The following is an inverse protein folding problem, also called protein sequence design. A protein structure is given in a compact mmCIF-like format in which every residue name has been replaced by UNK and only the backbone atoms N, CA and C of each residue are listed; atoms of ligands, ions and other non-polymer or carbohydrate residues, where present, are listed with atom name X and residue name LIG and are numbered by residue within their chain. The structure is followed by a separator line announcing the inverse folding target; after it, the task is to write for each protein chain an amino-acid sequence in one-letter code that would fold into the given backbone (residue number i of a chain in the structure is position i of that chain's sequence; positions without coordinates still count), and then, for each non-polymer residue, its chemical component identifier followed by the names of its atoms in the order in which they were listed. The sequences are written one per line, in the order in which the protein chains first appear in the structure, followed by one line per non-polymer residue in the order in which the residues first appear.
data_IF_073756389477
#
_entry.id   IF_073756389477
#
_cell.length_a   1.000
_cell.length_b   1.000
_cell.length_c   1.000
_cell.angle_alpha   90.00
_cell.angle_beta   90.00
_cell.angle_gamma   90.00
#
_symmetry.space_group_name_H-M   'P 1'
#
loop_
_entity.id
_entity.type
_entity.pdbx_description
1 polymer ?
2 polymer ?
3 polymer ?
4 water ?
#
# COMPACT_ATOMS: atom_id res chain seq x y z
N UNK A 22 -4.16 20.49 6.15
CA UNK A 22 -3.90 21.10 4.85
C UNK A 22 -2.75 20.41 4.07
N UNK A 23 -2.23 19.30 4.59
CA UNK A 23 -1.15 18.52 3.96
C UNK A 23 -1.76 17.61 2.89
N UNK A 24 -1.48 17.91 1.61
CA UNK A 24 -1.99 17.14 0.46
C UNK A 24 -0.85 16.53 -0.35
N UNK A 25 -0.95 15.22 -0.64
CA UNK A 25 0.07 14.46 -1.37
C UNK A 25 -0.44 13.85 -2.67
N UNK A 26 0.44 13.81 -3.69
CA UNK A 26 0.19 13.20 -5.00
C UNK A 26 1.38 12.29 -5.32
N UNK A 27 1.10 11.04 -5.75
CA UNK A 27 2.15 10.08 -6.06
C UNK A 27 1.76 9.14 -7.20
N UNK A 28 2.66 9.03 -8.21
CA UNK A 28 2.50 8.15 -9.37
C UNK A 28 3.66 7.15 -9.36
N UNK A 29 3.37 5.91 -8.91
CA UNK A 29 4.36 4.85 -8.78
C UNK A 29 4.36 3.83 -9.92
N UNK A 30 5.51 3.71 -10.63
CA UNK A 30 5.70 2.80 -11.76
C UNK A 30 6.60 1.63 -11.39
N UNK A 31 6.29 0.44 -11.92
CA UNK A 31 7.05 -0.79 -11.69
C UNK A 31 7.27 -1.55 -13.00
N UNK A 32 8.54 -1.75 -13.38
CA UNK A 32 8.93 -2.51 -14.57
C UNK A 32 9.55 -3.83 -14.11
N UNK A 33 8.89 -4.95 -14.43
CA UNK A 33 9.31 -6.28 -13.98
C UNK A 33 9.72 -7.23 -15.11
N UNK A 34 10.72 -8.08 -14.85
CA UNK A 34 11.20 -9.11 -15.78
C UNK A 34 10.41 -10.40 -15.53
N UNK A 35 10.12 -10.69 -14.25
CA UNK A 35 9.36 -11.86 -13.81
C UNK A 35 8.12 -11.38 -13.01
N UNK A 36 6.92 -11.37 -13.62
CA UNK A 36 5.70 -10.91 -12.93
C UNK A 36 5.09 -11.81 -11.82
N UNK A 37 4.91 -13.14 -11.98
CA UNK A 37 5.25 -14.01 -13.12
C UNK A 37 4.03 -14.49 -13.91
N UNK A 38 3.50 -15.71 -13.62
CA UNK A 38 2.35 -16.26 -14.36
C UNK A 38 1.02 -15.53 -14.10
N UNK A 39 0.35 -15.12 -15.20
CA UNK A 39 -0.94 -14.42 -15.19
C UNK A 39 -0.90 -13.07 -14.48
N UNK A 40 0.23 -12.34 -14.60
CA UNK A 40 0.43 -11.04 -13.96
C UNK A 40 1.06 -10.01 -14.93
N UNK A 41 0.73 -8.69 -14.79
CA UNK A 41 1.31 -7.68 -15.67
C UNK A 41 2.75 -7.33 -15.30
N UNK A 42 3.60 -7.07 -16.32
CA UNK A 42 5.01 -6.71 -16.12
C UNK A 42 5.18 -5.22 -15.78
N UNK A 43 4.34 -4.35 -16.35
CA UNK A 43 4.36 -2.91 -16.09
C UNK A 43 3.09 -2.48 -15.38
N UNK A 44 3.23 -1.87 -14.18
CA UNK A 44 2.12 -1.41 -13.35
C UNK A 44 2.35 0.06 -12.94
N UNK A 45 1.37 0.95 -13.22
CA UNK A 45 1.41 2.36 -12.85
C UNK A 45 0.17 2.73 -12.03
N UNK A 46 0.37 3.13 -10.76
CA UNK A 46 -0.70 3.48 -9.83
C UNK A 46 -0.58 4.94 -9.36
N UNK A 47 -1.70 5.69 -9.37
CA UNK A 47 -1.77 7.09 -8.93
C UNK A 47 -2.50 7.20 -7.59
N UNK A 48 -2.05 8.14 -6.73
CA UNK A 48 -2.63 8.37 -5.40
C UNK A 48 -2.87 9.85 -5.08
N UNK A 49 -3.99 10.15 -4.39
CA UNK A 49 -4.36 11.48 -3.90
C UNK A 49 -4.61 11.33 -2.39
N UNK A 50 -3.69 11.90 -1.56
CA UNK A 50 -3.71 11.86 -0.10
C UNK A 50 -3.74 10.41 0.47
N UNK A 51 -3.14 9.45 -0.26
CA UNK A 51 -3.09 8.04 0.10
C UNK A 51 -4.13 7.21 -0.65
N UNK A 52 -5.28 7.82 -0.99
CA UNK A 52 -6.39 7.17 -1.69
C UNK A 52 -6.09 6.91 -3.17
N UNK A 53 -6.40 5.70 -3.64
CA UNK A 53 -6.21 5.26 -5.03
C UNK A 53 -7.24 5.92 -5.95
N UNK A 54 -6.80 6.42 -7.11
CA UNK A 54 -7.67 7.08 -8.09
C UNK A 54 -7.31 6.77 -9.55
N UNK A 55 -6.02 6.48 -9.82
CA UNK A 55 -5.50 6.16 -11.16
C UNK A 55 -4.86 4.77 -11.17
N UNK A 56 -5.13 3.98 -12.23
CA UNK A 56 -4.58 2.63 -12.39
C UNK A 56 -4.23 2.32 -13.85
N UNK A 57 -3.08 1.64 -14.06
CA UNK A 57 -2.59 1.21 -15.36
C UNK A 57 -1.80 -0.10 -15.24
N UNK A 58 -2.02 -1.02 -16.19
CA UNK A 58 -1.32 -2.31 -16.27
C UNK A 58 -0.98 -2.66 -17.73
N UNK A 59 0.11 -3.44 -17.93
CA UNK A 59 0.59 -3.84 -19.26
C UNK A 59 -0.36 -4.80 -20.01
N UNK A 60 -1.28 -5.47 -19.30
CA UNK A 60 -2.25 -6.41 -19.90
C UNK A 60 -3.41 -5.64 -20.54
N UNK A 61 -4.05 -4.74 -19.77
CA UNK A 61 -5.20 -3.93 -20.24
C UNK A 61 -4.78 -2.79 -21.19
N UNK A 62 -3.58 -2.20 -20.97
CA UNK A 62 -3.00 -1.10 -21.76
C UNK A 62 -3.86 0.18 -21.78
N UNK A 63 -4.62 0.44 -20.69
CA UNK A 63 -5.48 1.60 -20.55
C UNK A 63 -5.49 2.21 -19.15
N UNK A 64 -5.54 3.55 -19.08
CA UNK A 64 -5.61 4.30 -17.82
C UNK A 64 -7.08 4.43 -17.42
N UNK A 65 -7.47 3.76 -16.33
CA UNK A 65 -8.85 3.73 -15.84
C UNK A 65 -9.03 4.36 -14.44
N UNK A 66 -10.19 5.03 -14.18
CA UNK A 66 -10.43 5.62 -12.85
C UNK A 66 -10.85 4.54 -11.85
N UNK A 67 -10.42 4.69 -10.58
CA UNK A 67 -10.75 3.72 -9.53
C UNK A 67 -11.86 4.23 -8.60
N UNK A 68 -11.76 5.49 -8.15
CA UNK A 68 -12.77 6.12 -7.28
C UNK A 68 -13.75 7.00 -8.09
N UNK A 69 -14.95 7.22 -7.53
CA UNK A 69 -16.04 7.97 -8.17
C UNK A 69 -15.83 9.47 -8.40
N UNK A 70 -15.07 10.15 -7.53
CA UNK A 70 -14.84 11.61 -7.66
C UNK A 70 -14.04 12.07 -8.88
N UNK A 71 -13.11 11.23 -9.39
CA UNK A 71 -12.31 11.58 -10.56
C UNK A 71 -13.08 11.43 -11.88
N UNK A 72 -13.81 10.30 -12.04
CA UNK A 72 -14.62 10.00 -13.22
C UNK A 72 -15.75 11.01 -13.42
N UNK A 73 -16.32 11.53 -12.31
CA UNK A 73 -17.40 12.52 -12.32
C UNK A 73 -16.91 13.93 -12.69
N UNK A 74 -15.59 14.19 -12.50
CA UNK A 74 -14.98 15.50 -12.78
C UNK A 74 -14.04 15.52 -14.00
N UNK A 75 -13.79 14.37 -14.64
CA UNK A 75 -12.94 14.26 -15.83
C UNK A 75 -13.65 13.59 -17.01
N UNK A 76 -13.33 14.03 -18.24
CA UNK A 76 -13.88 13.49 -19.48
C UNK A 76 -12.97 12.39 -20.05
N UNK A 77 -13.40 11.74 -21.16
CA UNK A 77 -12.63 10.67 -21.83
C UNK A 77 -11.33 11.20 -22.43
N UNK A 78 -11.34 12.46 -22.93
CA UNK A 78 -10.19 13.16 -23.53
C UNK A 78 -9.01 13.24 -22.55
N UNK A 79 -9.30 13.37 -21.24
CA UNK A 79 -8.34 13.41 -20.15
C UNK A 79 -7.66 12.03 -20.03
N UNK A 80 -8.49 10.96 -19.92
CA UNK A 80 -8.02 9.58 -19.79
C UNK A 80 -7.35 9.03 -21.05
N UNK A 81 -7.68 9.59 -22.23
CA UNK A 81 -7.07 9.20 -23.51
C UNK A 81 -5.62 9.71 -23.55
N UNK A 82 -5.40 10.95 -23.05
CA UNK A 82 -4.07 11.57 -22.95
C UNK A 82 -3.26 10.88 -21.84
N UNK A 83 -3.94 10.48 -20.74
CA UNK A 83 -3.32 9.77 -19.62
C UNK A 83 -2.86 8.36 -20.00
N UNK A 84 -3.53 7.73 -20.99
CA UNK A 84 -3.19 6.39 -21.48
C UNK A 84 -1.88 6.43 -22.29
N UNK A 85 -1.85 7.24 -23.38
CA UNK A 85 -0.72 7.39 -24.30
C UNK A 85 0.63 7.77 -23.67
N UNK A 86 0.62 8.67 -22.67
CA UNK A 86 1.85 9.11 -21.98
C UNK A 86 2.45 8.01 -21.10
N UNK A 87 1.58 7.17 -20.50
CA UNK A 87 2.00 6.03 -19.67
C UNK A 87 2.39 4.86 -20.60
N UNK A 88 1.70 4.73 -21.76
CA UNK A 88 1.98 3.74 -22.80
C UNK A 88 3.36 4.00 -23.40
N UNK A 89 3.73 5.30 -23.51
CA UNK A 89 5.01 5.76 -24.02
C UNK A 89 6.12 5.43 -23.02
N UNK A 90 5.85 5.64 -21.71
CA UNK A 90 6.78 5.35 -20.63
C UNK A 90 6.96 3.84 -20.44
N UNK A 91 5.92 3.05 -20.80
CA UNK A 91 5.93 1.58 -20.73
C UNK A 91 6.98 1.03 -21.71
N UNK A 92 7.04 1.61 -22.94
CA UNK A 92 8.01 1.25 -23.97
C UNK A 92 9.42 1.69 -23.58
N UNK A 93 9.53 2.84 -22.89
CA UNK A 93 10.80 3.39 -22.40
C UNK A 93 11.34 2.52 -21.26
N UNK A 94 10.47 2.11 -20.31
CA UNK A 94 10.84 1.25 -19.20
C UNK A 94 11.13 -0.20 -19.65
N UNK A 95 10.60 -0.60 -20.82
CA UNK A 95 10.81 -1.92 -21.43
C UNK A 95 12.27 -2.03 -21.89
N UNK A 96 12.78 -1.00 -22.61
CA UNK A 96 14.16 -0.95 -23.08
C UNK A 96 15.14 -0.61 -21.95
N UNK A 97 14.67 0.10 -20.90
CA UNK A 97 15.45 0.46 -19.71
C UNK A 97 15.91 -0.76 -18.92
N UNK A 98 15.08 -1.84 -18.93
CA UNK A 98 15.38 -3.11 -18.27
C UNK A 98 16.56 -3.81 -18.97
N UNK A 99 16.69 -3.62 -20.29
CA UNK A 99 17.74 -4.19 -21.12
C UNK A 99 19.05 -3.39 -21.05
N UNK A 100 18.96 -2.04 -21.02
CA UNK A 100 20.09 -1.11 -20.93
C UNK A 100 20.82 -1.29 -19.59
N UNK A 101 20.04 -1.35 -18.49
CA UNK A 101 20.54 -1.50 -17.12
C UNK A 101 21.12 -2.90 -16.83
N UNK A 102 20.64 -3.93 -17.56
CA UNK A 102 21.13 -5.31 -17.42
C UNK A 102 22.53 -5.46 -18.01
N UNK A 103 22.82 -4.74 -19.12
CA UNK A 103 24.12 -4.76 -19.80
C UNK A 103 25.20 -4.02 -19.00
N UNK A 104 24.80 -2.97 -18.23
CA UNK A 104 25.70 -2.17 -17.41
C UNK A 104 26.26 -2.98 -16.23
N UNK A 105 25.42 -3.84 -15.62
CA UNK A 105 25.77 -4.72 -14.50
C UNK A 105 26.28 -6.08 -14.99
N UNK A 106 26.22 -6.33 -16.33
CA UNK A 106 26.61 -7.56 -17.01
C UNK A 106 25.78 -8.77 -16.52
N UNK A 107 24.46 -8.71 -16.77
CA UNK A 107 23.48 -9.73 -16.37
C UNK A 107 22.77 -10.30 -17.59
N UNK A 108 22.64 -11.64 -17.64
CA UNK A 108 21.99 -12.36 -18.74
C UNK A 108 20.46 -12.35 -18.62
N UNK A 109 19.94 -12.42 -17.38
CA UNK A 109 18.49 -12.42 -17.12
C UNK A 109 18.15 -13.10 -15.80
N UNK A 110 16.89 -12.93 -15.36
CA UNK A 110 16.37 -13.51 -14.12
C UNK A 110 15.27 -12.63 -13.54
N UNK A 111 15.48 -12.11 -12.32
CA UNK A 111 14.53 -11.23 -11.64
C UNK A 111 15.15 -9.85 -11.39
N UNK A 112 14.80 -8.89 -12.26
CA UNK A 112 15.27 -7.50 -12.20
C UNK A 112 14.09 -6.54 -12.24
N UNK A 113 14.10 -5.53 -11.35
CA UNK A 113 13.00 -4.57 -11.23
C UNK A 113 13.46 -3.12 -11.33
N UNK A 114 12.70 -2.30 -12.08
CA UNK A 114 12.94 -0.86 -12.26
C UNK A 114 11.73 -0.12 -11.68
N UNK A 115 11.92 0.51 -10.51
CA UNK A 115 10.88 1.24 -9.80
C UNK A 115 10.98 2.75 -10.07
N UNK A 116 9.85 3.46 -9.99
CA UNK A 116 9.79 4.90 -10.22
C UNK A 116 8.82 5.61 -9.26
N UNK A 117 9.27 6.76 -8.71
CA UNK A 117 8.48 7.59 -7.79
C UNK A 117 8.41 9.02 -8.32
N UNK A 118 7.19 9.53 -8.52
CA UNK A 118 6.94 10.88 -9.04
C UNK A 118 5.71 11.49 -8.39
N UNK A 119 5.72 12.83 -8.18
CA UNK A 119 4.59 13.53 -7.57
C UNK A 119 4.99 14.78 -6.78
N UNK A 120 3.98 15.50 -6.25
CA UNK A 120 4.15 16.73 -5.47
C UNK A 120 3.48 16.65 -4.10
N UNK A 121 4.02 17.38 -3.12
CA UNK A 121 3.49 17.47 -1.76
C UNK A 121 3.25 18.94 -1.41
N UNK A 122 1.97 19.33 -1.29
CA UNK A 122 1.61 20.71 -0.92
C UNK A 122 1.52 20.78 0.61
N UNK A 123 2.50 21.46 1.24
CA UNK A 123 2.59 21.63 2.68
C UNK A 123 1.49 22.55 3.20
N UNK A 124 1.12 22.41 4.49
CA UNK A 124 0.09 23.21 5.17
C UNK A 124 0.34 24.71 5.12
N UNK A 125 1.62 25.12 5.21
CA UNK A 125 2.06 26.51 5.16
C UNK A 125 1.90 27.12 3.76
N UNK A 126 2.26 26.36 2.70
CA UNK A 126 2.15 26.79 1.31
C UNK A 126 3.35 26.41 0.45
N UNK A 127 4.39 25.79 1.06
CA UNK A 127 5.61 25.37 0.36
C UNK A 127 5.34 24.15 -0.52
N UNK A 128 5.93 24.13 -1.72
CA UNK A 128 5.80 23.05 -2.70
C UNK A 128 7.05 22.16 -2.67
N UNK A 129 6.84 20.84 -2.52
CA UNK A 129 7.91 19.85 -2.49
C UNK A 129 7.66 18.79 -3.57
N UNK A 130 8.51 18.78 -4.61
CA UNK A 130 8.38 17.86 -5.75
C UNK A 130 9.49 16.80 -5.76
N UNK A 131 9.09 15.53 -5.97
CA UNK A 131 10.02 14.40 -6.02
C UNK A 131 9.93 13.63 -7.33
N UNK A 132 11.10 13.14 -7.81
CA UNK A 132 11.25 12.36 -9.04
C UNK A 132 12.49 11.49 -8.91
N UNK A 133 12.30 10.21 -8.58
CA UNK A 133 13.40 9.25 -8.39
C UNK A 133 13.13 7.85 -8.94
N UNK A 134 14.22 7.09 -9.20
CA UNK A 134 14.17 5.73 -9.73
C UNK A 134 15.08 4.78 -8.94
N UNK A 135 14.77 3.47 -8.98
CA UNK A 135 15.53 2.42 -8.29
C UNK A 135 15.61 1.13 -9.09
N UNK A 136 16.80 0.49 -9.08
CA UNK A 136 17.05 -0.77 -9.76
C UNK A 136 17.33 -1.88 -8.74
N UNK A 137 16.53 -2.96 -8.80
CA UNK A 137 16.59 -4.13 -7.91
C UNK A 137 16.49 -3.78 -6.40
N UNK A 138 15.59 -2.83 -6.08
CA UNK A 138 15.35 -2.38 -4.71
C UNK A 138 16.19 -1.14 -4.35
N UNK A 139 17.52 -1.23 -4.53
CA UNK A 139 18.47 -0.17 -4.23
C UNK A 139 18.32 1.05 -5.16
N UNK A 140 18.55 2.26 -4.62
CA UNK A 140 18.46 3.55 -5.32
C UNK A 140 19.35 3.62 -6.55
N UNK A 141 18.85 4.27 -7.62
CA UNK A 141 19.57 4.45 -8.89
C UNK A 141 19.80 5.93 -9.18
N UNK A 142 18.72 6.69 -9.48
CA UNK A 142 18.77 8.13 -9.78
C UNK A 142 17.67 8.90 -9.03
N UNK A 143 17.93 10.20 -8.76
CA UNK A 143 17.00 11.11 -8.08
C UNK A 143 17.20 12.54 -8.57
N UNK A 144 16.09 13.25 -8.86
CA UNK A 144 16.14 14.62 -9.35
C UNK A 144 16.20 15.64 -8.21
N UNK A 145 17.12 16.61 -8.33
CA UNK A 145 17.31 17.69 -7.36
C UNK A 145 16.67 18.98 -7.88
N UNK A 146 15.82 19.62 -7.06
CA UNK A 146 15.12 20.85 -7.42
C UNK A 146 15.98 22.11 -7.30
N UNK A 147 16.78 22.21 -6.21
CA UNK A 147 17.65 23.36 -5.94
C UNK A 147 18.94 23.41 -6.78
N UNK A 148 19.16 22.40 -7.65
CA UNK A 148 20.33 22.30 -8.51
C UNK A 148 19.92 22.11 -9.98
N UNK A 149 18.68 21.62 -10.22
CA UNK A 149 18.07 21.34 -11.53
C UNK A 149 18.84 20.26 -12.34
N UNK A 150 19.52 19.35 -11.62
CA UNK A 150 20.32 18.26 -12.19
C UNK A 150 19.93 16.91 -11.56
N UNK A 151 20.10 15.82 -12.34
CA UNK A 151 19.80 14.47 -11.90
C UNK A 151 20.99 13.90 -11.12
N UNK A 152 20.76 13.47 -9.87
CA UNK A 152 21.78 12.91 -8.98
C UNK A 152 21.86 11.39 -9.16
N UNK A 153 23.10 10.88 -9.37
CA UNK A 153 23.39 9.46 -9.56
C UNK A 153 23.92 8.85 -8.25
N UNK A 154 23.23 7.84 -7.72
CA UNK A 154 23.59 7.16 -6.47
C UNK A 154 24.65 6.07 -6.68
N UNK A 155 24.42 5.19 -7.67
CA UNK A 155 25.32 4.07 -8.00
C UNK A 155 26.28 4.45 -9.17
N UNK A 156 27.50 3.84 -9.28
CA UNK A 156 28.42 4.11 -10.38
C UNK A 156 27.86 3.72 -11.76
N UNK A 157 26.85 2.83 -11.80
CA UNK A 157 26.18 2.38 -13.03
C UNK A 157 25.15 3.42 -13.53
N UNK A 158 24.80 4.40 -12.68
CA UNK A 158 23.85 5.47 -12.98
C UNK A 158 24.50 6.72 -13.59
N UNK A 159 25.83 6.67 -13.83
CA UNK A 159 26.61 7.75 -14.43
C UNK A 159 26.20 7.99 -15.92
N UNK A 160 26.03 6.92 -16.78
CA UNK A 160 25.60 7.17 -18.17
C UNK A 160 24.18 7.76 -18.30
N UNK A 161 23.33 7.58 -17.26
CA UNK A 161 21.96 8.10 -17.20
C UNK A 161 22.00 9.64 -17.13
N UNK A 162 22.92 10.20 -16.32
CA UNK A 162 23.12 11.64 -16.15
C UNK A 162 23.60 12.26 -17.46
N UNK A 163 24.46 11.54 -18.22
CA UNK A 163 25.01 11.97 -19.51
C UNK A 163 23.90 12.06 -20.56
N UNK A 164 22.90 11.15 -20.47
CA UNK A 164 21.72 11.12 -21.36
C UNK A 164 20.80 12.29 -21.05
N UNK A 165 20.63 12.61 -19.75
CA UNK A 165 19.79 13.71 -19.27
C UNK A 165 20.38 15.09 -19.59
N UNK A 166 21.73 15.18 -19.62
CA UNK A 166 22.46 16.41 -19.94
C UNK A 166 22.45 16.66 -21.46
N UNK A 167 22.33 15.58 -22.27
CA UNK A 167 22.30 15.63 -23.73
C UNK A 167 20.95 16.14 -24.24
N UNK A 168 19.84 15.52 -23.78
CA UNK A 168 18.47 15.88 -24.20
C UNK A 168 17.91 17.10 -23.48
N UNK A 169 18.30 17.29 -22.20
CA UNK A 169 17.83 18.42 -21.38
C UNK A 169 16.40 18.16 -20.90
N UNK A 170 16.16 16.97 -20.32
CA UNK A 170 14.85 16.55 -19.80
C UNK A 170 14.49 17.24 -18.48
N UNK A 171 15.51 17.79 -17.78
CA UNK A 171 15.37 18.49 -16.50
C UNK A 171 14.49 19.74 -16.58
N UNK A 172 14.51 20.44 -17.74
CA UNK A 172 13.73 21.65 -18.00
C UNK A 172 12.23 21.35 -18.06
N UNK A 173 11.85 20.23 -18.72
CA UNK A 173 10.46 19.78 -18.85
C UNK A 173 9.93 19.23 -17.53
N UNK A 174 10.83 18.68 -16.69
CA UNK A 174 10.52 18.12 -15.38
C UNK A 174 10.34 19.23 -14.32
N UNK A 175 11.07 20.36 -14.49
CA UNK A 175 11.00 21.51 -13.59
C UNK A 175 9.63 22.19 -13.66
N UNK A 176 9.11 22.44 -14.88
CA UNK A 176 7.80 23.05 -15.11
C UNK A 176 6.64 22.14 -14.67
N UNK A 177 6.84 20.81 -14.69
CA UNK A 177 5.85 19.82 -14.28
C UNK A 177 5.71 19.80 -12.76
N UNK A 178 6.80 19.53 -12.02
CA UNK A 178 6.85 19.45 -10.56
C UNK A 178 6.53 20.75 -9.83
N UNK A 179 6.74 21.91 -10.48
CA UNK A 179 6.47 23.23 -9.90
C UNK A 179 5.11 23.81 -10.27
N UNK A 180 4.58 23.47 -11.47
CA UNK A 180 3.29 24.00 -11.95
C UNK A 180 2.24 22.94 -12.31
N UNK A 181 2.47 22.14 -13.37
CA UNK A 181 1.54 21.11 -13.90
C UNK A 181 1.00 20.14 -12.83
N UNK A 182 1.90 19.49 -12.09
CA UNK A 182 1.58 18.53 -11.02
C UNK A 182 0.90 19.20 -9.82
N UNK A 183 1.31 20.45 -9.52
CA UNK A 183 0.77 21.26 -8.41
C UNK A 183 -0.68 21.73 -8.70
N UNK A 184 -0.90 22.30 -9.90
CA UNK A 184 -2.21 22.81 -10.35
C UNK A 184 -3.29 21.72 -10.40
N UNK A 185 -2.91 20.50 -10.84
CA UNK A 185 -3.81 19.36 -10.89
C UNK A 185 -4.16 18.81 -9.51
N UNK A 186 -3.17 18.76 -8.59
CA UNK A 186 -3.35 18.30 -7.21
C UNK A 186 -4.34 19.18 -6.43
N UNK A 187 -4.30 20.52 -6.67
CA UNK A 187 -5.22 21.49 -6.06
C UNK A 187 -6.66 21.21 -6.49
N UNK A 188 -6.84 20.76 -7.74
CA UNK A 188 -8.14 20.39 -8.31
C UNK A 188 -8.62 19.03 -7.77
N UNK A 189 -7.71 18.03 -7.64
CA UNK A 189 -8.01 16.68 -7.12
C UNK A 189 -8.58 16.71 -5.70
N UNK A 190 -8.09 17.64 -4.87
CA UNK A 190 -8.54 17.83 -3.48
C UNK A 190 -9.97 18.40 -3.50
N UNK A 191 -10.24 19.38 -4.39
CA UNK A 191 -11.54 20.03 -4.57
C UNK A 191 -12.57 19.05 -5.14
N UNK A 192 -12.14 18.15 -6.05
CA UNK A 192 -13.01 17.14 -6.68
C UNK A 192 -13.45 16.07 -5.66
N UNK A 193 -12.52 15.63 -4.79
CA UNK A 193 -12.78 14.63 -3.75
C UNK A 193 -12.81 15.26 -2.36
N UNK A 194 -13.45 16.44 -2.23
CA UNK A 194 -13.60 17.19 -0.98
C UNK A 194 -14.48 16.44 0.02
N UNK A 195 -15.53 15.76 -0.48
CA UNK A 195 -16.50 15.00 0.33
C UNK A 195 -16.00 13.60 0.72
N UNK A 196 -15.25 12.93 -0.19
CA UNK A 196 -14.74 11.58 0.04
C UNK A 196 -13.52 11.54 0.98
N UNK A 197 -12.50 12.39 0.72
CA UNK A 197 -11.27 12.46 1.52
C UNK A 197 -11.51 13.03 2.92
N UNK A 198 -12.47 13.97 3.05
CA UNK A 198 -12.82 14.62 4.31
C UNK A 198 -13.77 13.81 5.19
N UNK A 199 -14.38 12.74 4.64
CA UNK A 199 -15.33 11.88 5.36
C UNK A 199 -14.61 10.95 6.34
N UNK A 200 -15.18 10.83 7.56
CA UNK A 200 -14.65 9.96 8.62
C UNK A 200 -15.51 8.70 8.77
N UNK A 201 -14.85 7.55 8.97
CA UNK A 201 -15.50 6.25 9.14
C UNK A 201 -15.18 5.64 10.51
N UNK A 202 -16.24 5.34 11.28
CA UNK A 202 -16.14 4.74 12.62
C UNK A 202 -15.77 3.25 12.52
N UNK A 203 -14.75 2.78 13.29
CA UNK A 203 -14.36 1.37 13.21
C UNK A 203 -15.09 0.45 14.20
N UNK A 204 -15.33 -0.80 13.78
CA UNK A 204 -15.96 -1.82 14.62
C UNK A 204 -14.84 -2.49 15.41
N UNK A 205 -14.79 -2.23 16.72
CA UNK A 205 -13.73 -2.75 17.61
C UNK A 205 -14.14 -4.09 18.24
N UNK A 206 -13.20 -5.06 18.23
CA UNK A 206 -13.40 -6.38 18.83
C UNK A 206 -12.21 -6.75 19.71
N UNK A 207 -12.49 -7.01 21.00
CA UNK A 207 -11.47 -7.38 22.00
C UNK A 207 -11.54 -8.90 22.25
N UNK A 208 -10.40 -9.59 22.07
CA UNK A 208 -10.30 -11.04 22.23
C UNK A 208 -9.17 -11.46 23.17
N UNK A 209 -9.09 -12.77 23.49
CA UNK A 209 -8.08 -13.35 24.36
C UNK A 209 -7.87 -14.84 24.06
N UNK A 210 -6.61 -15.31 24.18
CA UNK A 210 -6.23 -16.70 23.92
C UNK A 210 -5.22 -17.21 24.95
N UNK A 211 -5.47 -18.42 25.48
CA UNK A 211 -4.61 -19.09 26.46
C UNK A 211 -3.75 -20.15 25.76
N UNK A 212 -2.42 -20.12 26.00
CA UNK A 212 -1.48 -21.06 25.39
C UNK A 212 -0.72 -21.91 26.42
N UNK A 213 0.34 -21.35 27.04
CA UNK A 213 1.16 -22.05 28.04
C UNK A 213 1.41 -21.16 29.27
N UNK A 214 0.35 -20.98 30.10
CA UNK A 214 0.40 -20.17 31.31
C UNK A 214 0.31 -18.65 31.04
N UNK A 215 0.12 -18.25 29.77
CA UNK A 215 0.02 -16.85 29.35
C UNK A 215 -1.23 -16.56 28.53
N UNK A 216 -1.92 -15.45 28.84
CA UNK A 216 -3.13 -15.00 28.15
C UNK A 216 -2.77 -13.87 27.18
N UNK A 217 -2.97 -14.11 25.87
CA UNK A 217 -2.67 -13.13 24.82
C UNK A 217 -3.95 -12.36 24.45
N UNK A 218 -4.07 -11.13 24.95
CA UNK A 218 -5.21 -10.25 24.71
C UNK A 218 -5.04 -9.53 23.37
N UNK A 219 -6.03 -9.69 22.47
CA UNK A 219 -6.02 -9.10 21.13
C UNK A 219 -7.08 -8.01 20.96
N UNK A 220 -6.75 -6.98 20.16
CA UNK A 220 -7.66 -5.86 19.85
C UNK A 220 -7.61 -5.55 18.36
N UNK A 221 -8.77 -5.63 17.69
CA UNK A 221 -8.88 -5.39 16.24
C UNK A 221 -9.89 -4.30 15.91
N UNK A 222 -9.50 -3.37 15.03
CA UNK A 222 -10.36 -2.28 14.55
C UNK A 222 -10.69 -2.54 13.08
N UNK A 223 -12.00 -2.69 12.77
CA UNK A 223 -12.48 -3.02 11.43
C UNK A 223 -13.08 -1.84 10.68
N UNK A 224 -12.48 -1.49 9.51
CA UNK A 224 -12.91 -0.45 8.59
C UNK A 224 -12.95 0.97 9.16
N UNK A 225 -11.88 1.75 8.93
CA UNK A 225 -11.78 3.14 9.39
C UNK A 225 -11.08 4.06 8.39
N UNK A 226 -11.52 5.33 8.35
CA UNK A 226 -10.94 6.38 7.50
C UNK A 226 -10.85 7.69 8.29
N UNK A 227 -9.70 8.42 8.23
CA UNK A 227 -8.47 8.19 7.45
C UNK A 227 -7.53 7.10 8.02
N UNK A 228 -6.35 6.94 7.39
CA UNK A 228 -5.31 5.97 7.76
C UNK A 228 -4.72 6.16 9.19
N UNK A 229 -4.45 7.42 9.69
CA UNK A 229 -3.87 7.54 11.03
C UNK A 229 -4.78 7.07 12.17
N UNK A 230 -4.24 6.22 13.04
CA UNK A 230 -4.92 5.64 14.20
C UNK A 230 -3.90 5.32 15.33
N UNK A 231 -4.31 5.51 16.59
CA UNK A 231 -3.49 5.21 17.76
C UNK A 231 -4.25 4.19 18.61
N UNK A 232 -3.83 2.91 18.53
CA UNK A 232 -4.44 1.82 19.28
C UNK A 232 -3.45 1.29 20.32
N UNK A 233 -3.71 1.61 21.60
CA UNK A 233 -2.85 1.22 22.73
C UNK A 233 -3.62 0.48 23.82
N UNK A 234 -2.94 -0.47 24.49
CA UNK A 234 -3.50 -1.28 25.57
C UNK A 234 -3.28 -0.61 26.93
N UNK A 235 -4.26 -0.78 27.84
CA UNK A 235 -4.23 -0.21 29.20
C UNK A 235 -4.38 -1.30 30.25
N UNK A 236 -3.75 -1.12 31.42
CA UNK A 236 -3.86 -2.02 32.56
C UNK A 236 -4.19 -1.18 33.79
N UNK A 237 -5.40 -1.39 34.36
CA UNK A 237 -5.96 -0.65 35.50
C UNK A 237 -6.08 0.87 35.22
N UNK A 238 -6.33 1.21 33.94
CA UNK A 238 -6.47 2.59 33.46
C UNK A 238 -5.12 3.27 33.26
N UNK A 239 -4.08 2.49 32.87
CA UNK A 239 -2.72 3.00 32.64
C UNK A 239 -2.10 2.33 31.41
N UNK A 240 -1.63 3.15 30.45
CA UNK A 240 -1.04 2.73 29.18
C UNK A 240 0.23 1.86 29.31
N UNK A 241 0.28 0.75 28.53
CA UNK A 241 1.38 -0.19 28.49
C UNK A 241 1.88 -0.31 27.04
N UNK A 242 2.59 0.74 26.58
CA UNK A 242 3.13 0.86 25.23
C UNK A 242 4.22 -0.16 24.89
N UNK A 243 5.10 -0.46 25.85
CA UNK A 243 6.20 -1.41 25.69
C UNK A 243 5.72 -2.86 25.54
N UNK A 244 4.82 -3.31 26.43
CA UNK A 244 4.27 -4.67 26.44
C UNK A 244 3.36 -4.99 25.25
N UNK A 245 2.72 -3.97 24.67
CA UNK A 245 1.81 -4.12 23.52
C UNK A 245 2.56 -4.19 22.19
N UNK A 246 2.18 -5.16 21.34
CA UNK A 246 2.76 -5.40 20.02
C UNK A 246 1.73 -5.12 18.92
N UNK A 247 2.08 -4.26 17.96
CA UNK A 247 1.21 -3.89 16.84
C UNK A 247 1.65 -4.50 15.52
N UNK A 248 0.69 -4.85 14.66
CA UNK A 248 0.94 -5.42 13.32
C UNK A 248 0.99 -4.33 12.24
N UNK A 249 0.68 -3.07 12.62
CA UNK A 249 0.67 -1.92 11.71
C UNK A 249 -0.70 -1.73 11.06
N UNK A 250 -0.89 -0.58 10.38
CA UNK A 250 -2.14 -0.25 9.69
C UNK A 250 -2.16 -0.95 8.32
N UNK A 251 -3.09 -1.91 8.15
CA UNK A 251 -3.27 -2.71 6.94
C UNK A 251 -4.55 -2.30 6.17
N UNK A 252 -4.47 -2.12 4.82
CA UNK A 252 -5.64 -1.69 4.05
C UNK A 252 -6.59 -2.80 3.62
N UNK A 253 -7.89 -2.46 3.52
CA UNK A 253 -8.96 -3.37 3.08
C UNK A 253 -9.20 -3.24 1.57
N UNK A 254 -10.00 -4.16 0.99
CA UNK A 254 -10.32 -4.19 -0.44
C UNK A 254 -11.18 -3.00 -0.92
N UNK A 255 -12.06 -2.48 -0.03
CA UNK A 255 -12.95 -1.36 -0.34
C UNK A 255 -12.31 0.03 -0.20
N UNK A 256 -11.09 0.11 0.36
CA UNK A 256 -10.37 1.38 0.53
C UNK A 256 -10.16 1.73 2.01
N UNK A 257 -10.92 1.10 2.92
CA UNK A 257 -10.84 1.31 4.37
C UNK A 257 -9.57 0.67 4.96
N UNK A 258 -9.32 0.89 6.27
CA UNK A 258 -8.13 0.37 6.94
C UNK A 258 -8.44 -0.53 8.16
N UNK A 259 -7.45 -1.35 8.55
CA UNK A 259 -7.52 -2.30 9.66
C UNK A 259 -6.22 -2.24 10.48
N UNK A 260 -6.31 -2.55 11.79
CA UNK A 260 -5.16 -2.57 12.71
C UNK A 260 -5.29 -3.69 13.75
N UNK A 261 -4.16 -4.35 14.07
CA UNK A 261 -4.10 -5.46 15.03
C UNK A 261 -3.05 -5.20 16.11
N UNK A 262 -3.50 -5.06 17.37
CA UNK A 262 -2.64 -4.81 18.54
C UNK A 262 -2.85 -5.93 19.59
N UNK A 263 -1.76 -6.62 19.96
CA UNK A 263 -1.77 -7.72 20.95
C UNK A 263 -0.90 -7.44 22.18
N UNK A 264 -1.29 -8.02 23.34
CA UNK A 264 -0.57 -7.89 24.60
C UNK A 264 -0.59 -9.22 25.40
N UNK A 265 0.50 -9.52 26.12
CA UNK A 265 0.62 -10.73 26.95
C UNK A 265 0.32 -10.39 28.41
N UNK A 266 -0.52 -11.22 29.05
CA UNK A 266 -0.95 -11.05 30.45
C UNK A 266 -1.13 -12.38 31.17
N UNK A 267 -1.17 -12.34 32.52
CA UNK A 267 -1.36 -13.52 33.38
C UNK A 267 -2.85 -13.95 33.36
N UNK A 268 -3.16 -15.27 33.55
CA UNK A 268 -4.56 -15.71 33.56
C UNK A 268 -5.32 -15.18 34.78
N UNK A 269 -6.50 -14.60 34.55
CA UNK A 269 -7.36 -14.02 35.58
C UNK A 269 -7.16 -12.50 35.72
N UNK A 270 -6.62 -11.86 34.66
CA UNK A 270 -6.36 -10.42 34.62
C UNK A 270 -6.88 -9.76 33.33
N UNK A 271 -7.46 -10.57 32.41
CA UNK A 271 -7.99 -10.15 31.11
C UNK A 271 -9.02 -9.00 31.18
N UNK A 272 -9.92 -9.03 32.17
CA UNK A 272 -10.95 -8.01 32.36
C UNK A 272 -10.41 -6.67 32.86
N UNK A 273 -9.23 -6.69 33.53
CA UNK A 273 -8.55 -5.48 34.04
C UNK A 273 -7.92 -4.67 32.89
N UNK A 274 -7.76 -5.30 31.71
CA UNK A 274 -7.18 -4.69 30.52
C UNK A 274 -8.24 -3.99 29.66
N UNK A 275 -7.90 -2.81 29.12
CA UNK A 275 -8.77 -2.00 28.27
C UNK A 275 -8.07 -1.57 26.98
N UNK A 276 -8.79 -1.58 25.86
CA UNK A 276 -8.27 -1.17 24.56
C UNK A 276 -8.67 0.26 24.24
N UNK A 277 -7.68 1.14 24.01
CA UNK A 277 -7.88 2.55 23.70
C UNK A 277 -7.73 2.78 22.19
N UNK A 278 -8.74 3.39 21.56
CA UNK A 278 -8.75 3.68 20.13
C UNK A 278 -8.87 5.20 19.91
N UNK A 279 -7.83 5.80 19.29
CA UNK A 279 -7.79 7.23 18.97
C UNK A 279 -7.96 7.40 17.46
N UNK A 280 -9.12 7.95 17.05
CA UNK A 280 -9.46 8.15 15.64
C UNK A 280 -10.20 9.47 15.41
N UNK A 281 -10.10 10.02 14.18
CA UNK A 281 -10.74 11.27 13.77
C UNK A 281 -12.27 11.23 13.83
N UNK A 282 -12.87 10.04 13.62
CA UNK A 282 -14.32 9.83 13.67
C UNK A 282 -14.88 9.93 15.09
N UNK A 283 -14.05 9.57 16.10
CA UNK A 283 -14.42 9.62 17.51
C UNK A 283 -14.05 10.98 18.15
N UNK A 284 -14.99 11.61 18.91
CA UNK A 284 -14.68 12.89 19.57
C UNK A 284 -13.70 12.70 20.74
N UNK A 285 -13.87 11.60 21.48
CA UNK A 285 -13.02 11.20 22.62
C UNK A 285 -12.46 9.78 22.39
N UNK A 286 -11.28 9.42 22.99
CA UNK A 286 -10.72 8.08 22.81
C UNK A 286 -11.64 6.98 23.36
N UNK A 287 -12.05 6.04 22.48
CA UNK A 287 -12.94 4.93 22.82
C UNK A 287 -12.23 3.88 23.65
N UNK A 288 -12.80 3.56 24.83
CA UNK A 288 -12.28 2.55 25.76
C UNK A 288 -13.13 1.29 25.64
N UNK A 289 -12.50 0.16 25.28
CA UNK A 289 -13.21 -1.12 25.07
C UNK A 289 -12.64 -2.27 25.90
N UNK A 290 -13.54 -3.06 26.51
CA UNK A 290 -13.20 -4.22 27.34
C UNK A 290 -13.68 -5.54 26.72
N UNK A 291 -13.10 -6.66 27.16
CA UNK A 291 -13.41 -8.01 26.67
C UNK A 291 -14.82 -8.48 27.07
N UNK A 292 -15.19 -8.34 28.35
CA UNK A 292 -16.50 -8.74 28.87
C UNK A 292 -17.59 -7.69 28.63
N UNK A 293 -17.21 -6.46 28.23
CA UNK A 293 -18.14 -5.35 27.98
C UNK A 293 -19.25 -5.52 26.91
N UNK A 294 -18.99 -6.06 25.69
CA UNK A 294 -17.74 -6.57 25.13
C UNK A 294 -17.46 -5.98 23.76
N UNK A 295 -16.29 -5.35 23.60
CA UNK A 295 -15.86 -4.74 22.34
C UNK A 295 -16.63 -3.46 21.99
N UNK A 296 -16.86 -3.25 20.68
CA UNK A 296 -17.55 -2.10 20.10
C UNK A 296 -19.06 -2.04 20.37
N UNK A 297 -19.72 -3.20 20.55
CA UNK A 297 -21.17 -3.26 20.80
C UNK A 297 -21.62 -2.84 22.22
N UNK A 298 -20.68 -2.41 23.06
CA UNK A 298 -20.96 -1.94 24.42
C UNK A 298 -21.18 -0.42 24.39
N UNK A 299 -22.45 0.00 24.27
CA UNK A 299 -22.86 1.40 24.23
C UNK A 299 -23.93 1.72 25.28
N UNK B 2 14.48 -9.34 0.78
CA UNK B 2 13.75 -9.08 2.02
C UNK B 2 12.54 -9.99 2.15
N UNK B 3 12.34 -10.57 3.35
CA UNK B 3 11.22 -11.47 3.64
C UNK B 3 9.91 -10.70 3.90
N UNK B 4 8.76 -11.16 3.31
CA UNK B 4 7.47 -10.47 3.50
C UNK B 4 6.88 -10.64 4.90
N UNK B 5 6.33 -9.53 5.44
CA UNK B 5 5.65 -9.50 6.74
C UNK B 5 4.16 -9.62 6.44
N UNK B 6 3.63 -10.86 6.57
CA UNK B 6 2.24 -11.18 6.25
C UNK B 6 1.34 -11.37 7.47
N UNK B 7 0.06 -10.95 7.35
CA UNK B 7 -0.98 -11.08 8.37
C UNK B 7 -2.36 -11.27 7.73
N UNK B 8 -3.14 -12.24 8.25
CA UNK B 8 -4.49 -12.54 7.77
C UNK B 8 -5.56 -11.90 8.68
N UNK B 9 -6.55 -11.23 8.06
CA UNK B 9 -7.62 -10.51 8.77
C UNK B 9 -8.90 -10.40 7.94
N UNK B 10 -10.06 -10.33 8.63
CA UNK B 10 -11.37 -10.19 8.00
C UNK B 10 -11.79 -8.71 7.93
N UNK B 11 -12.58 -8.36 6.90
CA UNK B 11 -13.08 -6.99 6.69
C UNK B 11 -14.04 -6.56 7.80
N UNK B 12 -15.08 -7.35 8.06
CA UNK B 12 -16.07 -7.12 9.12
C UNK B 12 -15.88 -8.12 10.26
N UNK B 13 -16.40 -7.84 11.50
CA UNK B 13 -16.31 -8.80 12.60
C UNK B 13 -17.02 -10.12 12.25
N UNK B 14 -16.37 -11.25 12.57
CA UNK B 14 -16.85 -12.61 12.29
C UNK B 14 -18.25 -12.90 12.84
N UNK B 15 -19.09 -13.55 12.01
CA UNK B 15 -20.46 -13.94 12.31
C UNK B 15 -20.85 -15.18 11.50
N UNK B 16 -21.52 -16.15 12.14
CA UNK B 16 -21.95 -17.39 11.51
C UNK B 16 -23.12 -17.16 10.55
N UNK B 17 -22.97 -17.64 9.30
CA UNK B 17 -23.98 -17.52 8.24
C UNK B 17 -24.13 -16.08 7.73
N UNK B 18 -23.03 -15.31 7.74
CA UNK B 18 -22.99 -13.91 7.28
C UNK B 18 -21.80 -13.70 6.34
N UNK B 19 -22.03 -13.01 5.20
CA UNK B 19 -21.01 -12.73 4.19
C UNK B 19 -19.92 -11.79 4.72
N UNK B 20 -18.65 -12.10 4.39
CA UNK B 20 -17.48 -11.33 4.82
C UNK B 20 -16.34 -11.41 3.78
N UNK B 21 -15.30 -10.58 3.92
CA UNK B 21 -14.16 -10.54 3.01
C UNK B 21 -12.88 -10.93 3.78
N UNK B 22 -12.18 -11.98 3.31
CA UNK B 22 -10.94 -12.45 3.94
C UNK B 22 -9.72 -11.83 3.25
N UNK B 23 -9.05 -10.90 3.96
CA UNK B 23 -7.88 -10.18 3.45
C UNK B 23 -6.58 -10.79 3.95
N UNK B 24 -5.53 -10.76 3.11
CA UNK B 24 -4.20 -11.25 3.41
C UNK B 24 -3.18 -10.27 2.83
N UNK B 25 -2.64 -9.40 3.69
CA UNK B 25 -1.69 -8.35 3.29
C UNK B 25 -0.24 -8.69 3.59
N UNK B 26 0.61 -8.67 2.54
CA UNK B 26 2.05 -8.92 2.61
C UNK B 26 2.79 -7.63 2.26
N UNK B 27 3.79 -7.26 3.09
CA UNK B 27 4.57 -6.03 2.90
C UNK B 27 6.05 -6.19 3.29
N UNK B 28 6.91 -5.32 2.72
CA UNK B 28 8.36 -5.30 2.98
C UNK B 28 9.08 -6.48 2.33
N UNK B 29 8.90 -6.65 1.00
CA UNK B 29 9.52 -7.76 0.27
C UNK B 29 10.15 -7.38 -1.09
N UNK B 30 11.14 -8.17 -1.51
CA UNK B 30 11.86 -8.05 -2.78
C UNK B 30 12.50 -9.41 -3.12
N UNK B 31 12.35 -9.93 -4.39
CA UNK B 31 11.69 -9.39 -5.59
C UNK B 31 10.15 -9.28 -5.48
N UNK B 32 9.48 -8.52 -6.41
CA UNK B 32 8.02 -8.37 -6.38
C UNK B 32 7.21 -9.64 -6.63
N UNK B 33 7.84 -10.70 -7.21
CA UNK B 33 7.19 -11.98 -7.50
C UNK B 33 6.81 -12.68 -6.18
N UNK B 34 5.50 -12.69 -5.88
CA UNK B 34 4.94 -13.29 -4.67
C UNK B 34 3.68 -14.12 -4.97
N UNK B 35 3.56 -15.29 -4.32
CA UNK B 35 2.41 -16.18 -4.48
C UNK B 35 1.58 -16.21 -3.20
N UNK B 36 0.50 -15.42 -3.17
CA UNK B 36 -0.42 -15.31 -2.02
C UNK B 36 -1.74 -16.00 -2.37
N UNK B 37 -2.08 -17.08 -1.63
CA UNK B 37 -3.30 -17.85 -1.86
C UNK B 37 -4.11 -18.03 -0.58
N UNK B 38 -5.40 -17.70 -0.63
CA UNK B 38 -6.33 -17.84 0.50
C UNK B 38 -6.86 -19.28 0.50
N UNK B 39 -6.88 -19.92 1.69
CA UNK B 39 -7.31 -21.32 1.82
C UNK B 39 -8.49 -21.55 2.77
N UNK B 40 -9.22 -22.66 2.53
CA UNK B 40 -10.34 -23.17 3.32
C UNK B 40 -10.11 -24.68 3.49
N UNK B 41 -9.74 -25.10 4.72
CA UNK B 41 -9.42 -26.47 5.12
C UNK B 41 -8.26 -27.11 4.31
N UNK B 42 -7.28 -26.26 3.91
CA UNK B 42 -6.11 -26.68 3.13
C UNK B 42 -6.35 -26.63 1.62
N UNK B 43 -7.59 -26.29 1.19
CA UNK B 43 -8.00 -26.19 -0.21
C UNK B 43 -8.11 -24.70 -0.59
N UNK B 44 -7.52 -24.27 -1.75
CA UNK B 44 -7.59 -22.85 -2.16
C UNK B 44 -9.02 -22.32 -2.32
N UNK B 45 -9.24 -21.06 -1.90
CA UNK B 45 -10.54 -20.40 -1.94
C UNK B 45 -10.91 -19.88 -3.32
N UNK B 46 -12.20 -19.99 -3.67
CA UNK B 46 -12.77 -19.56 -4.96
C UNK B 46 -12.99 -18.05 -5.01
N UNK B 47 -12.73 -17.44 -6.18
CA UNK B 47 -12.92 -16.01 -6.45
C UNK B 47 -11.91 -15.11 -5.73
N UNK B 48 -10.62 -15.50 -5.74
CA UNK B 48 -9.55 -14.72 -5.11
C UNK B 48 -9.13 -13.56 -6.01
N UNK B 49 -9.21 -12.32 -5.49
CA UNK B 49 -8.86 -11.10 -6.22
C UNK B 49 -7.66 -10.40 -5.58
N UNK B 50 -6.72 -9.94 -6.43
CA UNK B 50 -5.49 -9.26 -6.00
C UNK B 50 -5.50 -7.75 -6.28
N UNK B 51 -4.52 -7.02 -5.72
CA UNK B 51 -4.36 -5.57 -5.89
C UNK B 51 -3.14 -5.25 -6.75
N UNK B 53 -0.10 -4.18 -7.89
CA UNK B 53 1.26 -3.98 -7.43
C UNK B 53 1.49 -2.55 -6.93
N UNK B 54 2.01 -2.43 -5.69
CA UNK B 54 2.29 -1.15 -5.04
C UNK B 54 3.54 -1.26 -4.14
N UNK B 55 4.19 -0.11 -3.84
CA UNK B 55 5.38 -0.06 -2.99
C UNK B 55 5.48 1.21 -2.14
N UNK B 56 6.13 1.10 -0.97
CA UNK B 56 6.35 2.20 -0.02
C UNK B 56 7.47 3.15 -0.47
N UNK B 57 7.70 4.25 0.29
CA UNK B 57 8.73 5.25 0.03
C UNK B 57 10.16 4.69 0.17
N UNK B 58 10.31 3.58 0.93
CA UNK B 58 11.58 2.90 1.14
C UNK B 58 11.80 1.74 0.13
N UNK B 59 11.11 1.82 -1.03
CA UNK B 59 11.14 0.89 -2.17
C UNK B 59 10.58 -0.53 -1.92
N UNK B 60 10.15 -0.83 -0.68
CA UNK B 60 9.60 -2.13 -0.29
C UNK B 60 8.19 -2.36 -0.85
N UNK B 61 8.00 -3.49 -1.55
CA UNK B 61 6.75 -3.90 -2.20
C UNK B 61 5.64 -4.32 -1.23
N UNK B 62 4.38 -4.21 -1.70
CA UNK B 62 3.18 -4.59 -0.96
C UNK B 62 2.06 -5.12 -1.89
N UNK B 63 1.31 -6.12 -1.43
CA UNK B 63 0.20 -6.73 -2.19
C UNK B 63 -0.90 -7.24 -1.26
N UNK B 64 -2.17 -6.99 -1.65
CA UNK B 64 -3.36 -7.43 -0.92
C UNK B 64 -4.19 -8.40 -1.77
N UNK B 65 -4.51 -9.58 -1.19
CA UNK B 65 -5.32 -10.61 -1.82
C UNK B 65 -6.59 -10.81 -0.97
N UNK B 66 -7.75 -10.52 -1.57
CA UNK B 66 -9.05 -10.61 -0.89
C UNK B 66 -10.10 -11.37 -1.69
N UNK B 67 -10.98 -12.10 -0.98
CA UNK B 67 -12.06 -12.89 -1.57
C UNK B 67 -13.29 -12.92 -0.66
N UNK B 68 -14.50 -12.86 -1.26
CA UNK B 68 -15.78 -12.88 -0.56
C UNK B 68 -16.06 -14.32 -0.07
N UNK B 69 -16.40 -14.47 1.23
CA UNK B 69 -16.66 -15.77 1.84
C UNK B 69 -17.68 -15.72 2.99
N UNK B 70 -18.08 -16.91 3.49
CA UNK B 70 -19.00 -17.07 4.62
C UNK B 70 -18.31 -17.97 5.66
N UNK B 71 -18.06 -17.46 6.91
CA UNK B 71 -17.41 -18.28 7.94
C UNK B 71 -18.29 -19.42 8.43
N UNK B 72 -17.76 -20.65 8.36
CA UNK B 72 -18.44 -21.88 8.77
C UNK B 72 -17.76 -22.52 9.98
N UNK B 73 -18.57 -23.06 10.91
CA UNK B 73 -18.08 -23.72 12.12
C UNK B 73 -17.48 -25.08 11.78
N UNK B 74 -16.24 -25.33 12.26
CA UNK B 74 -15.51 -26.58 11.99
C UNK B 74 -14.58 -26.44 10.79
N UNK B 75 -14.64 -25.28 10.08
CA UNK B 75 -13.83 -24.98 8.91
C UNK B 75 -12.68 -24.05 9.29
N UNK B 76 -11.45 -24.38 8.86
CA UNK B 76 -10.24 -23.61 9.15
C UNK B 76 -9.83 -22.76 7.92
N UNK B 77 -9.64 -21.45 8.14
CA UNK B 77 -9.24 -20.50 7.09
C UNK B 77 -7.80 -20.06 7.31
N UNK B 78 -6.98 -20.12 6.24
CA UNK B 78 -5.56 -19.76 6.28
C UNK B 78 -5.06 -19.06 5.01
N UNK B 79 -3.82 -18.54 5.05
CA UNK B 79 -3.19 -17.84 3.93
C UNK B 79 -1.76 -18.34 3.69
N UNK B 80 -1.51 -18.92 2.50
CA UNK B 80 -0.22 -19.47 2.10
C UNK B 80 0.58 -18.43 1.28
N UNK B 81 1.82 -18.15 1.72
CA UNK B 81 2.71 -17.18 1.06
C UNK B 81 4.01 -17.86 0.62
N UNK B 82 4.33 -17.76 -0.68
CA UNK B 82 5.54 -18.33 -1.28
C UNK B 82 6.48 -17.22 -1.79
N UNK B 83 7.77 -17.34 -1.43
CA UNK B 83 8.82 -16.39 -1.81
C UNK B 83 10.18 -17.10 -1.91
N UNK B 84 11.12 -16.53 -2.69
CA UNK B 84 12.47 -17.10 -2.86
C UNK B 84 13.35 -16.99 -1.60
N UNK B 85 13.10 -15.98 -0.75
CA UNK B 85 13.83 -15.74 0.49
C UNK B 85 13.31 -16.58 1.67
N UNK B 86 12.13 -17.21 1.50
CA UNK B 86 11.48 -18.03 2.53
C UNK B 86 11.92 -19.49 2.60
N UNK B 87 12.26 -20.11 1.44
CA UNK B 87 12.65 -21.53 1.29
C UNK B 87 11.44 -22.46 1.52
N UNK B 88 10.85 -22.39 2.73
CA UNK B 88 9.65 -23.14 3.12
C UNK B 88 8.47 -22.14 3.19
N UNK B 89 7.30 -22.46 2.57
CA UNK B 89 6.16 -21.54 2.58
C UNK B 89 5.56 -21.31 3.98
N UNK B 90 5.39 -20.02 4.35
CA UNK B 90 4.83 -19.62 5.64
C UNK B 90 3.32 -19.45 5.52
N UNK B 91 2.56 -20.19 6.35
CA UNK B 91 1.10 -20.16 6.35
C UNK B 91 0.56 -19.51 7.62
N UNK B 92 -0.28 -18.47 7.45
CA UNK B 92 -0.88 -17.71 8.56
C UNK B 92 -2.34 -18.09 8.76
N UNK B 93 -2.68 -18.61 9.95
CA UNK B 93 -4.03 -19.06 10.33
C UNK B 93 -4.92 -17.89 10.75
N UNK B 94 -6.19 -17.90 10.27
CA UNK B 94 -7.19 -16.90 10.60
C UNK B 94 -8.14 -17.44 11.67
N UNK B 95 -8.34 -16.67 12.75
CA UNK B 95 -9.24 -17.03 13.85
C UNK B 95 -10.43 -16.08 13.89
N UNK B 96 -11.68 -16.62 14.01
CA UNK B 96 -12.88 -15.77 14.06
C UNK B 96 -12.97 -14.93 15.34
N UNK B 97 -12.53 -15.49 16.47
CA UNK B 97 -12.57 -14.82 17.78
C UNK B 97 -11.16 -14.46 18.31
N UNK B 98 -10.29 -13.92 17.42
CA UNK B 98 -8.92 -13.47 17.72
C UNK B 98 -8.38 -12.56 16.61
N UNK C 1 -1.90 15.01 -12.86
CA UNK C 1 -1.58 14.31 -14.10
C UNK C 1 -0.24 13.60 -14.03
N UNK C 2 -0.11 12.49 -14.77
CA UNK C 2 1.11 11.68 -14.88
C UNK C 2 2.23 12.46 -15.60
N UNK C 3 3.53 12.18 -15.29
CA UNK C 3 4.61 12.90 -15.99
C UNK C 3 4.77 12.41 -17.43
N UNK C 4 5.39 13.24 -18.29
CA UNK C 4 5.63 12.92 -19.70
C UNK C 4 6.60 11.75 -19.84
N UNK C 5 6.46 10.96 -20.91
CA UNK C 5 7.30 9.78 -21.19
C UNK C 5 8.81 10.07 -21.26
N UNK C 6 9.19 11.29 -21.67
CA UNK C 6 10.57 11.76 -21.81
C UNK C 6 11.38 11.77 -20.51
N UNK C 7 10.73 11.99 -19.35
CA UNK C 7 11.40 12.04 -18.04
C UNK C 7 11.65 10.67 -17.38
N UNK C 8 11.51 9.57 -18.15
CA UNK C 8 11.72 8.20 -17.66
C UNK C 8 12.88 7.48 -18.34
N UNK C 9 13.63 8.17 -19.24
CA UNK C 9 14.78 7.63 -19.96
C UNK C 9 15.95 7.36 -19.01
N UNK C 10 16.55 6.16 -19.11
CA UNK C 10 17.70 5.75 -18.31
C UNK C 10 18.90 5.38 -19.18
#
# INVERSE_FOLDING_TARGET
MGSCGALGLGLLLAAVCGAAAELHTLRYIRTAMTDPGPGLPWFVDVGYVDGELFMHYNSTARRAVPRTEWIAANTDQQYWDRETQIVQGSEQINRENLDILRRRYNQTGGSHTVQWMSGCDILEDGTIRGYHQAAYDGRDFVAFDKGTMTLTAAVPEAVPTKRKWEEGGYAEGLKQYLEETCVEWLRRYVEYGKAELGRRERPEVRVWGKEADGILTLSCRAHGFYPRPIVVSWLKDGAVRGQDAQSGGIVPNGDGTYHTWVTIDAQPGDGDKYQCRVEHASLPQPGLYSWRSGGGLNDIFEAQKIEWHENSSSVDKLAAALEHHHHHH
DLTPKVQVYSRFPASAGTKNVLNCFAAGFHPPKISITLMKDGVPMEGAQYSDMSFNDDWTFQRLVHADFTPSSGSTYACKVEHETLKEPQVYKWDPEF
TNPESKVFYL
#
